data_IF_112105406276
#
_entry.id   IF_112105406276
#
_cell.length_a   1.000
_cell.length_b   1.000
_cell.length_c   1.000
_cell.angle_alpha   90.00
_cell.angle_beta   90.00
_cell.angle_gamma   90.00
#
_symmetry.space_group_name_H-M   'P 1'
#
loop_
_entity.id
_entity.type
_entity.pdbx_description
1 polymer ?
#
# COMPACT_ATOMS: atom_id res chain seq x y z
N UNK A 1 -26.80 -6.06 -4.89
CA UNK A 1 -25.60 -6.78 -5.20
C UNK A 1 -24.74 -6.43 -5.86
N UNK A 2 -24.95 -5.90 -7.29
CA UNK A 2 -23.37 -4.74 -7.79
C UNK A 2 -23.54 -3.79 -7.45
N UNK A 3 -24.29 -2.95 -6.62
CA UNK A 3 -24.09 -1.56 -6.38
C UNK A 3 -23.15 -1.42 -4.51
N UNK A 4 -23.61 -2.17 -4.00
CA UNK A 4 -23.01 -2.65 -3.01
C UNK A 4 -21.21 -3.39 -2.97
N UNK A 5 -21.29 -3.99 -4.22
CA UNK A 5 -19.77 -4.36 -4.29
C UNK A 5 -18.80 -2.98 -5.12
N UNK A 6 -19.46 -2.04 -5.70
CA UNK A 6 -18.86 -1.40 -6.46
C UNK A 6 -18.36 -0.43 -5.36
N UNK A 7 -19.33 0.19 -4.27
CA UNK A 7 -18.59 1.17 -3.45
C UNK A 7 -17.91 0.42 -2.52
N UNK A 8 -17.96 -1.20 -2.39
CA UNK A 8 -16.83 -1.91 -1.35
C UNK A 8 -15.43 -1.77 -2.00
N UNK A 9 -15.40 -2.00 -3.68
CA UNK A 9 -14.26 -1.62 -3.94
C UNK A 9 -13.80 -0.19 -4.20
N UNK A 10 -14.47 0.74 -4.44
CA UNK A 10 -14.34 2.55 -3.78
C UNK A 10 -13.35 2.59 -2.74
N UNK A 11 -14.28 2.23 -1.36
CA UNK A 11 -13.76 2.21 -0.53
C UNK A 11 -12.17 1.40 -0.27
N UNK A 12 -12.26 0.08 -0.78
CA UNK A 12 -10.69 -0.45 -0.55
C UNK A 12 -9.93 0.32 -1.39
N UNK A 13 -10.05 0.61 -2.59
CA UNK A 13 -9.28 1.74 -3.49
C UNK A 13 -8.51 2.96 -2.72
N UNK A 14 -9.42 3.64 -1.62
CA UNK A 14 -9.11 4.41 -0.72
C UNK A 14 -8.69 4.43 0.36
N UNK A 15 -8.70 3.10 1.11
CA UNK A 15 -7.96 2.86 2.20
C UNK A 15 -6.05 2.77 1.29
N UNK A 16 -6.23 2.32 0.40
CA UNK A 16 -4.93 1.99 -0.35
C UNK A 16 -4.40 3.25 -0.69
N UNK A 17 -4.95 4.31 -1.60
CA UNK A 17 -4.37 5.76 -1.42
C UNK A 17 -4.33 6.26 -0.43
N UNK A 18 -4.89 6.32 0.40
CA UNK A 18 -4.53 7.07 2.01
C UNK A 18 -3.33 6.40 2.49
N UNK A 19 -3.16 5.41 2.73
CA UNK A 19 -2.10 4.73 2.95
C UNK A 19 -0.60 4.76 2.21
N UNK A 20 -0.73 5.10 0.76
CA UNK A 20 0.46 5.36 -0.05
C UNK A 20 0.23 7.37 0.48
N UNK A 21 -0.19 7.68 0.46
CA UNK A 21 0.03 9.54 0.66
C UNK A 21 0.30 9.52 2.11
N UNK A 22 0.07 8.47 3.04
CA UNK A 22 0.98 8.56 4.05
C UNK A 22 2.16 7.99 4.39
N UNK A 23 2.45 6.98 3.65
CA UNK A 23 3.77 7.10 3.79
C UNK A 23 4.69 7.63 2.98
N UNK A 24 4.46 8.28 1.87
CA UNK A 24 5.00 9.55 1.18
C UNK A 24 4.90 10.73 2.10
N UNK A 25 3.91 10.88 2.71
CA UNK A 25 4.02 12.18 3.74
C UNK A 25 5.58 11.72 5.00
N UNK A 26 5.16 10.84 5.26
CA UNK A 26 6.38 10.27 5.88
C UNK A 26 7.77 10.32 5.69
N UNK A 27 8.14 9.42 4.52
CA UNK A 27 9.42 9.27 4.32
C UNK A 27 10.03 10.70 3.30
N UNK A 28 8.80 11.91 2.92
CA UNK A 28 9.44 13.02 2.10
C UNK A 28 9.60 13.80 3.49
N UNK A 29 8.70 13.91 4.99
CA UNK A 29 9.59 14.29 6.20
C UNK A 29 10.83 13.66 6.57
N UNK A 30 10.68 12.79 6.56
CA UNK A 30 11.92 12.14 7.23
C UNK A 30 13.33 12.40 6.54
N UNK A 31 13.12 11.77 5.40
CA UNK A 31 14.06 12.33 3.99
C UNK A 31 14.79 14.60 4.31
N UNK A 32 13.80 15.08 4.37
CA UNK A 32 14.07 16.56 4.48
C UNK A 32 14.45 16.72 5.89
N UNK A 33 14.14 16.02 7.23
CA UNK A 33 14.34 15.82 8.66
C UNK A 33 15.71 16.03 8.63
N UNK A 34 16.22 15.12 7.67
CA UNK A 34 17.94 14.37 8.11
C UNK A 34 18.78 15.16 7.49
N UNK A 35 18.41 16.04 6.27
CA UNK A 35 19.46 16.53 5.80
C UNK A 35 19.07 18.03 6.94
N UNK A 36 18.29 18.28 6.90
CA UNK A 36 18.15 19.67 7.88
C UNK A 36 19.07 19.28 9.10
N UNK A 37 18.99 17.97 9.88
CA UNK A 37 19.83 17.92 10.73
C UNK A 37 21.82 18.07 10.49
N UNK A 38 21.86 17.52 8.96
CA UNK A 38 23.08 17.30 8.58
C UNK A 38 23.63 19.05 8.03
N UNK A 39 22.67 20.14 8.60
CA UNK A 39 23.02 20.81 7.94
C UNK A 39 22.93 20.96 6.49
N UNK A 40 22.71 20.45 5.57
CA UNK A 40 23.09 20.39 3.98
C UNK A 40 21.17 20.95 3.53
N UNK A 41 20.60 20.89 4.25
CA UNK A 41 19.14 21.85 3.78
C UNK A 41 19.21 23.13 4.54
N UNK A 42 18.78 23.97 3.99
CA UNK A 42 18.19 25.52 4.49
C UNK A 42 16.74 25.16 5.14
N UNK A 43 16.35 26.15 5.96
CA UNK A 43 15.32 26.44 6.87
C UNK A 43 13.85 26.65 5.46
N UNK A 44 14.37 27.58 4.59
CA UNK A 44 13.09 27.59 3.33
C UNK A 44 12.79 26.36 2.94
N UNK A 45 13.87 25.59 2.34
CA UNK A 45 13.47 24.17 1.67
C UNK A 45 12.67 23.07 2.87
N UNK A 46 12.76 23.00 4.25
CA UNK A 46 11.72 22.38 5.03
C UNK A 46 10.80 22.71 5.22
N UNK A 47 10.31 24.38 4.48
CA UNK A 47 9.18 24.94 4.33
C UNK A 47 8.35 24.38 3.86
N UNK A 48 8.89 24.35 2.29
CA UNK A 48 7.70 23.32 1.04
C UNK A 48 7.25 22.37 1.46
N UNK A 49 7.66 21.74 2.34
CA UNK A 49 7.12 20.54 3.04
C UNK A 49 5.98 20.72 3.83
N UNK A 50 5.75 21.79 4.06
CA UNK A 50 4.85 22.36 5.58
C UNK A 50 3.69 23.76 4.19
N UNK A 51 4.29 23.79 3.42
CA UNK A 51 3.68 24.54 2.18
C UNK A 51 1.94 24.54 1.96
N UNK A 52 1.12 24.69 2.75
CA UNK A 52 -0.26 24.68 2.51
C UNK A 52 -1.11 25.20 1.40
N UNK A 53 -0.42 25.55 0.14
CA UNK A 53 -0.81 26.19 -1.25
C UNK A 53 -1.55 24.56 -1.81
N UNK A 54 -1.72 23.47 -1.34
CA UNK A 54 -2.55 22.57 -2.18
C UNK A 54 -1.84 21.27 -2.69
N UNK A 55 -0.43 21.99 -2.86
CA UNK A 55 0.38 20.62 -3.20
C UNK A 55 1.19 20.17 -1.91
N UNK A 56 1.06 20.62 -0.96
CA UNK A 56 1.34 19.28 -0.05
C UNK A 56 1.10 18.36 0.60
N UNK A 57 1.75 17.15 0.69
CA UNK A 57 2.15 15.97 0.68
C UNK A 57 0.73 15.53 2.06
N UNK A 58 1.19 16.52 3.15
CA UNK A 58 0.20 16.45 4.51
C UNK A 58 -1.31 17.16 3.81
N UNK A 59 -1.54 17.95 2.88
CA UNK A 59 -2.67 18.75 2.59
C UNK A 59 -3.47 16.76 1.81
N UNK A 60 -2.80 16.58 0.80
CA UNK A 60 -3.42 15.45 0.17
C UNK A 60 -3.78 14.39 0.75
N UNK A 61 -3.20 14.37 2.24
CA UNK A 61 -3.41 13.28 3.05
C UNK A 61 -4.48 13.15 4.09
N UNK A 62 -4.57 14.77 4.24
CA UNK A 62 -5.76 15.17 5.51
C UNK A 62 -7.50 14.83 4.38
N UNK A 63 -6.83 15.44 2.77
CA UNK A 63 -8.24 15.40 2.06
C UNK A 63 -8.80 13.79 1.35
N UNK A 64 -7.44 13.22 2.06
CA UNK A 64 -7.55 11.71 1.67
C UNK A 64 -8.84 11.24 2.49
N UNK A 65 -8.06 11.55 3.89
CA UNK A 65 -9.17 11.09 5.05
C UNK A 65 -10.32 11.63 5.73
N UNK A 66 -10.35 12.76 4.79
CA UNK A 66 -11.98 13.43 5.21
C UNK A 66 -12.84 12.53 4.51
N UNK A 67 -12.30 12.10 3.01
CA UNK A 67 -13.42 11.35 1.97
C UNK A 67 -13.49 10.15 2.54
N UNK A 68 -12.78 9.67 3.27
CA UNK A 68 -12.99 8.35 4.29
C UNK A 68 -14.03 8.20 5.05
N UNK A 69 -14.02 9.43 5.77
CA UNK A 69 -15.01 9.13 7.41
C UNK A 69 -16.18 9.19 6.98
N UNK A 70 -16.64 9.89 5.65
CA UNK A 70 -18.29 9.52 5.68
C UNK A 70 -18.99 8.36 5.33
N UNK A 71 -18.43 7.56 5.13
CA UNK A 71 -18.91 6.43 5.14
C UNK A 71 -18.42 5.21 5.99
N UNK A 72 -17.76 5.75 7.24
CA UNK A 72 -17.67 4.47 8.16
C UNK A 72 -18.34 4.17 9.28
N UNK A 73 -18.43 2.86 9.83
CA UNK A 73 -19.47 2.19 11.24
C UNK A 73 -18.85 3.36 12.52
N UNK A 74 -20.11 2.72 13.17
CA UNK A 74 -19.98 3.74 14.67
C UNK A 74 -18.57 3.73 14.80
N UNK A 75 -17.84 2.22 15.20
CA UNK A 75 -16.52 1.69 15.77
C UNK A 75 -15.39 2.39 15.23
N UNK A 76 -15.34 2.43 13.57
CA UNK A 76 -14.32 3.13 13.04
C UNK A 76 -14.27 4.24 13.09
N UNK A 77 -15.42 5.14 13.21
CA UNK A 77 -15.45 6.29 12.70
C UNK A 77 -14.89 7.11 13.81
N UNK A 78 -14.73 6.20 14.92
CA UNK A 78 -13.91 7.13 16.55
C UNK A 78 -12.40 6.63 16.37
N UNK A 79 -11.72 5.94 15.83
CA UNK A 79 -10.74 5.58 15.21
C UNK A 79 -10.00 6.26 14.17
N UNK A 80 -10.92 6.96 13.30
CA UNK A 80 -10.64 7.85 12.32
C UNK A 80 -10.58 9.74 12.52
N UNK A 81 -11.59 9.97 14.03
CA UNK A 81 -11.95 10.62 14.23
C UNK A 81 -10.47 10.88 14.86
N UNK A 82 -9.61 10.39 15.78
CA UNK A 82 -8.56 10.26 16.03
C UNK A 82 -7.22 10.85 15.38
N UNK A 83 -7.81 9.95 14.31
CA UNK A 83 -6.57 9.97 13.05
C UNK A 83 -6.59 11.49 12.38
N UNK A 84 -7.84 11.89 12.37
CA UNK A 84 -8.01 13.15 11.49
C UNK A 84 -7.53 14.28 12.58
N UNK A 85 -7.77 14.08 14.23
CA UNK A 85 -7.00 15.34 14.58
C UNK A 85 -5.81 15.38 14.97
N UNK A 86 -4.95 13.99 14.99
CA UNK A 86 -4.01 14.09 15.01
C UNK A 86 -2.91 14.58 13.68
N UNK A 87 -3.63 14.38 12.48
CA UNK A 87 -3.36 14.63 11.45
C UNK A 87 -3.57 16.48 11.36
N UNK A 88 -4.44 16.80 11.42
CA UNK A 88 -4.88 18.34 11.81
C UNK A 88 -3.89 19.01 12.98
N UNK A 89 -3.52 18.18 13.95
CA UNK A 89 -2.45 18.93 14.56
C UNK A 89 -0.99 19.16 14.36
N UNK A 90 -0.71 17.78 13.19
CA UNK A 90 0.65 17.86 12.67
C UNK A 90 0.64 19.31 11.47
N UNK A 91 -0.53 19.64 10.63
CA UNK A 91 -1.32 20.50 10.01
C UNK A 91 -1.19 21.98 10.90
N UNK A 92 -1.50 21.95 11.93
CA UNK A 92 -1.74 23.61 12.76
C UNK A 92 -0.18 23.55 12.73
N UNK A 93 1.13 22.57 13.26
CA UNK A 93 2.14 22.60 14.38
C UNK A 93 2.93 22.88 12.91
N UNK A 94 2.66 22.62 11.29
CA UNK A 94 3.31 22.83 10.21
C UNK A 94 3.49 24.45 10.13
N UNK A 95 1.88 24.90 10.09
CA UNK A 95 1.83 26.50 9.90
C UNK A 95 2.31 27.08 10.70
N UNK A 96 2.71 26.66 11.75
CA UNK A 96 3.51 27.89 13.13
C UNK A 96 4.85 27.63 12.88
N UNK A 97 5.26 26.55 12.27
CA UNK A 97 6.62 26.37 11.33
C UNK A 97 6.73 27.41 10.17
N UNK A 98 6.05 27.58 9.46
CA UNK A 98 6.40 28.45 8.27
C UNK A 98 6.17 29.95 8.51
N UNK A 99 5.51 30.48 9.92
CA UNK A 99 5.69 31.45 10.43
C UNK A 99 6.71 32.07 11.01
N UNK A 100 7.17 31.02 11.62
CA UNK A 100 8.91 31.37 12.02
C UNK A 100 9.80 31.02 11.07
N UNK A 101 9.59 30.08 10.24
CA UNK A 101 10.38 30.38 8.71
C UNK A 101 10.13 32.00 7.98
N UNK A 102 9.34 32.47 8.08
CA UNK A 102 8.93 33.64 7.46
C UNK A 102 9.71 35.10 8.63
N UNK A 103 9.71 34.60 9.91
CA UNK A 103 10.33 35.65 10.94
C UNK A 103 11.78 35.53 10.58
N UNK A 104 12.59 34.58 10.63
CA UNK A 104 14.09 34.35 10.29
C UNK A 104 14.23 34.76 8.76
N UNK A 105 13.70 34.58 7.56
CA UNK A 105 13.45 35.19 6.32
C UNK A 105 13.69 36.78 6.43
N UNK A 106 13.12 37.57 7.30
CA UNK A 106 12.98 38.90 7.42
C UNK A 106 13.80 39.29 8.33
N UNK A 107 14.46 38.83 9.89
CA UNK A 107 15.48 39.33 10.33
C UNK A 107 16.43 39.18 10.31
N UNK A 108 16.63 37.51 9.30
CA UNK A 108 18.13 37.30 9.57
C UNK A 108 18.96 38.05 8.32
N UNK A 109 18.71 38.59 7.04
CA UNK A 109 19.44 39.29 6.50
C UNK A 109 19.53 40.56 7.00
N UNK A 110 18.76 40.93 7.94
CA UNK A 110 18.95 42.53 8.36
C UNK A 110 19.72 42.54 9.42
N UNK A 111 19.59 41.39 10.07
CA UNK A 111 20.93 41.29 11.38
C UNK A 111 21.77 41.01 11.06
N UNK A 112 22.60 40.74 9.73
CA UNK A 112 23.64 39.99 9.05
C UNK A 112 23.94 41.26 8.40
N UNK A 113 23.25 42.12 7.54
CA UNK A 113 23.78 43.64 7.28
C UNK A 113 24.05 44.52 8.43
N UNK A 114 23.54 44.84 9.82
CA UNK A 114 23.75 45.20 10.57
C UNK A 114 25.21 44.93 11.40
N UNK A 115 25.47 43.56 11.67
CA UNK A 115 26.04 43.20 12.47
C UNK A 115 27.54 43.19 11.17
N UNK A 116 27.56 43.63 10.16
CA UNK A 116 28.59 43.69 9.27
C UNK A 116 29.53 45.21 9.23
N UNK A 117 28.34 46.53 9.56
CA UNK A 117 28.45 47.60 9.64
C UNK A 117 29.28 48.00 10.79
N UNK A 118 30.77 48.31 10.23
CA UNK A 118 31.82 48.46 11.80
C UNK A 118 31.42 49.64 12.55
N UNK A 119 30.73 50.71 12.19
CA UNK A 119 30.52 52.16 12.91
C UNK A 119 29.39 51.88 13.95
N UNK A 120 29.06 51.60 14.90
CA UNK A 120 28.13 50.94 16.14
C UNK A 120 28.17 52.40 16.60
N UNK A 121 26.58 53.16 16.32
CA UNK A 121 26.10 53.59 17.52
C UNK A 121 25.56 53.47 18.82
N UNK A 122 24.47 53.98 19.45
CA UNK A 122 24.44 52.80 20.95
C UNK A 122 22.82 52.13 20.45
N UNK A 123 22.41 53.16 19.46
CA UNK A 123 20.84 52.48 19.19
C UNK A 123 21.14 51.45 18.19
N UNK A 124 22.51 50.96 17.10
CA UNK A 124 22.35 50.22 16.35
C UNK A 124 22.72 49.46 16.99
N UNK A 125 23.52 49.06 18.35
CA UNK A 125 24.20 48.14 18.94
C UNK A 125 22.75 47.65 19.98
N UNK A 126 21.74 48.32 19.96
CA UNK A 126 20.52 47.95 21.05
C UNK A 126 20.23 47.06 19.52
N UNK A 127 19.55 47.33 18.34
CA UNK A 127 18.75 46.68 17.84
C UNK A 127 19.57 45.78 16.67
N UNK A 128 20.78 45.54 16.82
CA UNK A 128 21.54 44.22 16.70
C UNK A 128 21.21 43.03 17.96
N UNK A 129 21.26 43.60 19.21
CA UNK A 129 20.52 42.61 20.18
C UNK A 129 19.54 42.16 20.60
N UNK A 130 18.41 42.79 19.79
CA UNK A 130 17.03 42.71 19.41
C UNK A 130 16.97 41.58 18.51
N UNK A 131 17.27 41.94 17.49
CA UNK A 131 17.30 40.93 16.25
C UNK A 131 18.22 39.98 16.50
N UNK A 132 19.59 39.93 17.26
CA UNK A 132 19.99 38.62 17.32
C UNK A 132 18.98 37.11 18.77
N UNK A 133 17.92 38.01 20.05
CA UNK A 133 17.28 37.86 20.49
C UNK A 133 16.16 37.40 19.70
N UNK A 134 15.37 37.47 19.16
CA UNK A 134 14.42 37.50 18.12
C UNK A 134 14.48 35.69 17.16
N UNK A 135 16.00 36.02 16.50
CA UNK A 135 16.42 35.09 15.57
C UNK A 135 16.45 33.79 16.26
N UNK A 136 17.07 34.32 17.88
CA UNK A 136 17.83 32.38 18.77
C UNK A 136 16.17 32.32 19.40
N UNK A 137 15.12 33.06 19.39
CA UNK A 137 13.75 32.49 20.07
C UNK A 137 13.42 31.54 19.02
N UNK A 138 13.07 32.08 17.87
CA UNK A 138 12.80 31.80 16.67
C UNK A 138 13.24 30.44 16.28
N UNK A 139 14.51 30.28 16.53
CA UNK A 139 15.47 29.17 15.76
C UNK A 139 15.10 28.07 16.77
N UNK A 140 15.17 28.32 18.02
CA UNK A 140 14.60 27.33 18.80
C UNK A 140 13.14 26.63 18.80
N UNK A 141 12.39 27.90 18.80
CA UNK A 141 10.93 27.43 18.56
C UNK A 141 10.55 26.40 17.31
N UNK A 142 11.40 26.61 16.08
CA UNK A 142 11.24 25.84 14.87
C UNK A 142 11.65 24.74 15.05
N UNK A 143 13.31 24.41 15.74
CA UNK A 143 14.06 23.08 16.34
C UNK A 143 12.70 22.37 16.79
N UNK A 144 12.21 23.09 18.16
CA UNK A 144 10.62 22.65 18.69
C UNK A 144 9.66 21.50 18.25
N UNK A 145 9.70 22.55 17.15
CA UNK A 145 8.40 22.21 16.58
C UNK A 145 8.12 20.98 15.54
N UNK A 146 9.75 21.34 15.20
CA UNK A 146 10.32 19.86 14.03
C UNK A 146 10.20 18.44 14.64
N UNK A 147 10.63 18.63 16.11
CA UNK A 147 10.77 17.39 16.78
C UNK A 147 9.26 16.96 17.13
N UNK A 148 8.74 18.18 17.56
CA UNK A 148 7.13 18.04 17.90
C UNK A 148 6.27 17.00 16.79
N UNK A 149 6.14 17.54 15.38
CA UNK A 149 6.20 17.06 14.51
C UNK A 149 6.61 15.43 14.49
N UNK A 150 7.82 14.92 14.36
CA UNK A 150 8.67 13.96 14.26
C UNK A 150 8.02 12.95 14.95
N UNK A 151 7.59 13.17 16.77
CA UNK A 151 6.61 12.42 17.57
C UNK A 151 5.73 12.49 16.95
N UNK A 152 4.46 13.25 16.53
CA UNK A 152 3.22 12.93 16.27
C UNK A 152 3.40 11.95 15.37
N UNK A 153 4.36 12.20 14.04
CA UNK A 153 4.48 11.01 13.11
C UNK A 153 4.25 9.76 13.49
N UNK A 154 4.93 9.54 14.89
CA UNK A 154 4.81 8.15 15.06
C UNK A 154 3.45 7.94 15.91
N UNK A 155 3.17 8.77 16.70
CA UNK A 155 1.77 8.78 17.05
C UNK A 155 0.96 8.47 16.07
N UNK A 156 0.47 8.98 14.79
CA UNK A 156 0.01 8.73 13.62
C UNK A 156 0.41 7.44 12.90
N UNK A 157 1.29 7.29 12.50
CA UNK A 157 1.47 5.93 12.42
C UNK A 157 0.98 5.16 13.20
N UNK A 158 1.34 4.67 14.46
CA UNK A 158 0.36 3.45 15.31
C UNK A 158 -1.00 3.67 15.42
N UNK A 159 -1.50 4.86 14.86
CA UNK A 159 -2.76 4.89 15.10
C UNK A 159 -3.26 4.34 13.80
N UNK A 160 -2.80 4.63 12.29
CA UNK A 160 -3.09 3.98 11.45
C UNK A 160 -2.64 2.55 11.17
N UNK A 161 -1.44 2.17 11.91
CA UNK A 161 -1.67 0.42 11.75
C UNK A 161 -3.11 0.39 12.81
N UNK A 162 -3.56 0.90 13.66
CA UNK A 162 -4.72 0.31 14.19
C UNK A 162 -6.29 0.64 13.25
N UNK A 163 -6.18 1.52 12.63
CA UNK A 163 -7.03 2.12 11.67
C UNK A 163 -6.66 0.77 10.38
N UNK A 164 -5.24 0.24 9.56
CA UNK A 164 -5.30 -0.97 9.31
C UNK A 164 -6.25 -1.79 9.46
N UNK A 165 -5.73 -2.17 10.49
CA UNK A 165 -6.57 -3.26 11.34
C UNK A 165 -8.03 -4.05 10.89
N UNK A 166 -8.62 -2.63 10.62
CA UNK A 166 -10.20 -2.64 10.19
C UNK A 166 -10.56 -3.23 8.92
N UNK A 167 -9.29 -2.88 8.24
CA UNK A 167 -9.20 -3.02 7.13
C UNK A 167 -8.82 -4.48 6.25
N UNK A 168 -8.14 -5.21 7.18
CA UNK A 168 -7.87 -6.31 7.51
C UNK A 168 -7.94 -7.24 6.12
N UNK A 169 -8.94 -7.33 5.48
CA UNK A 169 -9.67 -8.17 4.99
C UNK A 169 -9.22 -7.35 3.59
N UNK A 170 -8.86 -6.64 3.04
CA UNK A 170 -8.64 -5.79 1.73
C UNK A 170 -7.13 -6.53 1.01
N UNK A 171 -7.83 -6.63 0.51
CA UNK A 171 -7.18 -7.64 -0.67
C UNK A 171 -6.00 -7.03 -1.58
N UNK A 172 -6.42 -5.53 -1.86
CA UNK A 172 -5.48 -4.50 -2.60
C UNK A 172 -4.45 -3.76 -1.58
N UNK A 173 -5.19 -3.52 -0.38
CA UNK A 173 -4.29 -3.04 0.59
C UNK A 173 -3.12 -3.96 1.24
N UNK A 174 -3.27 -5.29 1.36
CA UNK A 174 -2.58 -6.26 1.51
C UNK A 174 -1.50 -6.23 0.68
N UNK A 175 -2.24 -6.14 -1.08
CA UNK A 175 -0.81 -6.21 -2.09
C UNK A 175 0.29 -4.86 -1.87
N UNK A 176 -0.79 -4.20 -1.93
CA UNK A 176 0.00 -2.44 -1.37
C UNK A 176 1.09 -2.42 -0.32
N UNK A 177 0.78 -3.94 0.29
CA UNK A 177 1.80 -3.35 1.50
C UNK A 177 3.40 -4.57 1.30
N UNK A 178 2.98 -5.53 0.29
CA UNK A 178 3.95 -6.08 -0.27
C UNK A 178 4.37 -5.53 -1.59
N UNK A 179 3.74 -4.94 -2.69
CA UNK A 179 4.73 -4.15 -3.53
C UNK A 179 5.27 -2.72 -3.06
N UNK A 180 5.13 -2.07 -1.66
CA UNK A 180 6.26 -0.89 -1.15
C UNK A 180 6.89 -1.62 -0.10
N UNK A 181 7.04 -2.77 0.01
CA UNK A 181 7.79 -3.35 1.26
C UNK A 181 8.99 -2.54 1.53
N UNK A 182 9.87 -1.69 0.67
CA UNK A 182 10.69 -1.65 0.98
C UNK A 182 10.73 0.34 1.42
N UNK A 183 10.00 1.07 0.88
CA UNK A 183 9.31 2.00 1.54
C UNK A 183 9.00 2.03 2.83
N UNK A 184 8.40 0.52 3.43
CA UNK A 184 7.65 0.32 4.77
C UNK A 184 8.75 -0.13 5.57
N UNK A 185 9.96 -0.66 5.32
CA UNK A 185 11.02 -0.56 5.85
C UNK A 185 12.11 0.35 6.12
N UNK A 186 12.23 1.24 5.41
CA UNK A 186 12.67 3.33 5.32
C UNK A 186 12.59 3.82 6.20
N UNK A 187 10.67 4.04 6.01
CA UNK A 187 9.68 4.78 7.04
C UNK A 187 9.44 4.36 8.01
N UNK A 188 9.59 3.18 8.59
CA UNK A 188 9.18 2.25 9.57
C UNK A 188 10.66 1.53 10.37
N UNK A 189 11.86 1.37 10.04
CA UNK A 189 12.54 0.67 10.60
C UNK A 189 12.66 -0.79 10.74
N UNK A 190 11.51 -1.11 10.07
CA UNK A 190 11.27 -2.55 9.83
C UNK A 190 12.25 -3.42 9.19
N UNK A 191 12.49 -4.88 9.79
CA UNK A 191 13.22 -5.45 9.36
C UNK A 191 12.19 -6.71 7.80
N UNK A 192 11.28 -6.77 7.88
CA UNK A 192 10.72 -7.72 7.43
C UNK A 192 9.53 -6.84 6.95
N UNK A 193 8.60 -7.31 6.40
CA UNK A 193 7.43 -7.00 6.10
C UNK A 193 6.04 -7.90 6.56
N UNK A 194 6.90 -9.15 7.26
CA UNK A 194 6.41 -10.27 7.89
C UNK A 194 6.21 -9.53 9.38
N UNK A 195 6.45 -8.48 9.87
CA UNK A 195 6.41 -8.20 10.83
C UNK A 195 4.95 -6.86 10.91
N UNK A 196 4.71 -6.31 9.76
CA UNK A 196 3.51 -5.88 9.38
C UNK A 196 2.53 -6.38 9.20
N UNK A 197 2.64 -7.78 8.59
CA UNK A 197 1.59 -8.60 8.27
C UNK A 197 1.11 -9.31 9.78
N UNK A 198 2.40 -9.96 10.90
CA UNK A 198 2.31 -10.30 11.78
C UNK A 198 1.38 -9.01 12.78
N UNK A 199 1.60 -7.83 12.60
CA UNK A 199 0.62 -6.53 13.19
C UNK A 199 -0.31 -6.17 12.79
N UNK A 200 -0.66 -6.90 11.68
CA UNK A 200 -2.32 -6.83 11.26
C UNK A 200 -2.84 -7.84 10.98
N UNK A 201 -2.51 -9.31 10.76
CA UNK A 201 -3.06 -10.61 11.37
C UNK A 201 -2.83 -11.08 12.40
N UNK A 202 -2.24 -11.41 13.60
CA UNK A 202 -1.44 -11.72 14.42
C UNK A 202 -0.70 -12.68 14.16
N UNK A 203 -1.28 -14.19 14.74
CA UNK A 203 -0.51 -15.33 14.24
C UNK A 203 -0.73 -16.01 12.73
N UNK A 204 -1.82 -15.56 12.24
CA UNK A 204 -2.12 -15.58 10.73
C UNK A 204 -1.68 -14.79 9.81
N UNK A 205 -0.08 -14.63 9.79
CA UNK A 205 0.36 -14.21 9.16
C UNK A 205 0.19 -14.56 7.34
N UNK A 206 -0.02 -16.10 7.14
CA UNK A 206 -0.68 -16.57 5.77
C UNK A 206 -1.42 -15.82 5.12
N UNK A 207 -2.76 -15.07 5.99
CA UNK A 207 -3.93 -14.38 5.31
C UNK A 207 -3.47 -13.64 4.56
N UNK A 208 -2.45 -12.55 5.00
CA UNK A 208 -2.04 -11.21 4.27
C UNK A 208 -1.61 -11.64 3.03
N UNK A 209 -0.46 -12.57 2.81
CA UNK A 209 0.12 -13.22 1.81
C UNK A 209 -1.23 -13.84 0.70
N UNK A 210 -2.28 -14.40 1.36
CA UNK A 210 -3.36 -14.74 0.44
C UNK A 210 -4.42 -13.73 -0.18
N UNK A 211 -4.42 -12.98 0.68
CA UNK A 211 -5.18 -11.76 0.10
C UNK A 211 -4.64 -11.01 -0.78
N UNK A 212 -3.03 -11.00 -1.14
CA UNK A 212 -2.40 -10.22 -1.86
C UNK A 212 -2.57 -11.30 -2.92
N UNK A 213 -2.09 -12.41 -3.12
CA UNK A 213 -2.21 -13.29 -4.00
C UNK A 213 -3.61 -13.40 -4.92
N UNK A 214 -4.31 -12.85 -4.27
CA UNK A 214 -5.86 -13.07 -4.48
C UNK A 214 -6.64 -11.51 -5.47
N UNK A 215 -5.47 -10.71 -4.72
CA UNK A 215 -5.76 -9.42 -6.19
C UNK A 215 -4.93 -9.34 -6.69
N UNK A 216 -3.76 -9.76 -6.83
CA UNK A 216 -2.65 -9.83 -8.36
C UNK A 216 -3.55 -10.96 -8.80
N UNK A 217 -4.26 -12.13 -8.58
CA UNK A 217 -4.80 -13.05 -9.48
C UNK A 217 -6.43 -12.37 -10.12
N UNK A 218 -6.93 -11.74 -9.53
CA UNK A 218 -8.04 -11.07 -10.16
C UNK A 218 -7.58 -9.45 -11.01
N UNK A 219 -6.13 -9.66 -10.51
CA UNK A 219 -5.65 -8.09 -11.69
C UNK A 219 -5.06 -8.61 -13.02
N UNK A 220 -5.17 -10.15 -12.87
CA UNK A 220 -4.43 -10.94 -13.91
C UNK A 220 -2.43 -10.66 -13.77
N UNK A 221 -2.08 -11.00 -12.88
CA UNK A 221 -0.95 -10.78 -12.53
C UNK A 221 -0.47 -12.01 -11.90
N UNK A 222 -0.55 -13.17 -12.76
CA UNK A 222 -0.49 -14.66 -12.41
C UNK A 222 1.65 -14.53 -11.71
N UNK A 223 2.14 -14.34 -12.00
CA UNK A 223 3.41 -14.29 -11.61
C UNK A 223 3.49 -13.90 -10.10
N UNK A 224 2.80 -12.71 -10.03
CA UNK A 224 3.02 -12.36 -8.71
C UNK A 224 1.81 -13.35 -7.74
N UNK A 225 1.04 -13.42 -8.55
CA UNK A 225 -0.03 -13.92 -7.20
C UNK A 225 0.54 -15.65 -7.18
N UNK A 226 1.71 -16.40 -7.44
CA UNK A 226 2.24 -17.49 -7.66
C UNK A 226 2.85 -17.04 -6.48
N UNK A 227 3.76 -16.29 -6.34
CA UNK A 227 4.51 -15.98 -5.30
C UNK A 227 4.37 -15.67 -4.20
N UNK A 228 2.85 -14.89 -4.20
CA UNK A 228 2.14 -14.69 -2.90
C UNK A 228 1.76 -15.62 -2.51
N UNK A 229 0.55 -16.24 -2.76
CA UNK A 229 0.36 -17.79 -2.87
C UNK A 229 1.19 -19.22 -2.18
N UNK A 230 2.54 -19.13 -3.07
CA UNK A 230 3.58 -19.97 -2.76
C UNK A 230 4.26 -19.66 -1.12
N UNK A 231 4.19 -17.89 -0.53
CA UNK A 231 4.79 -17.60 0.81
C UNK A 231 3.33 -17.69 1.77
N UNK A 232 2.22 -17.48 1.03
CA UNK A 232 1.08 -18.41 2.16
C UNK A 232 1.03 -19.35 2.84
N UNK A 233 1.60 -20.11 1.37
CA UNK A 233 1.57 -21.60 1.67
C UNK A 233 2.96 -22.28 2.47
N UNK A 234 3.90 -21.45 2.59
CA UNK A 234 5.09 -21.72 3.00
C UNK A 234 4.67 -21.48 4.80
N UNK A 235 3.81 -20.58 5.07
CA UNK A 235 2.87 -19.99 6.34
C UNK A 235 2.18 -21.04 6.65
N UNK A 236 1.41 -21.46 6.07
CA UNK A 236 0.11 -22.75 6.56
C UNK A 236 0.74 -24.13 5.68
N UNK A 237 1.58 -24.91 5.89
CA UNK A 237 1.74 -26.24 5.12
C UNK A 237 0.54 -27.01 5.40
N UNK A 238 0.23 -27.68 3.77
CA UNK A 238 -0.93 -28.40 4.29
C UNK A 238 -2.19 -27.93 3.53
N UNK A 239 -2.35 -26.61 3.32
CA UNK A 239 -3.29 -25.57 2.52
C UNK A 239 -3.55 -25.99 0.95
N UNK A 240 -4.86 -27.28 0.81
CA UNK A 240 -5.13 -27.57 -0.72
C UNK A 240 -5.62 -26.64 -1.29
N UNK A 241 -6.30 -25.50 -0.58
CA UNK A 241 -6.75 -24.52 -1.41
C UNK A 241 -5.84 -23.77 -1.60
N UNK A 242 -5.15 -23.14 -1.07
CA UNK A 242 -3.04 -22.23 -1.59
C UNK A 242 -2.88 -23.42 -3.01
N UNK A 243 -2.53 -24.83 -2.37
CA UNK A 243 -2.18 -25.21 -3.66
C UNK A 243 -2.52 -25.23 -4.95
N UNK A 244 -4.10 -25.34 -5.27
CA UNK A 244 -4.49 -24.88 -6.00
C UNK A 244 -5.00 -23.99 -6.77
N UNK A 245 -4.59 -22.42 -6.24
CA UNK A 245 -4.47 -21.41 -6.24
C UNK A 245 -3.20 -21.29 -7.25
N UNK A 246 -2.57 -21.93 -6.28
CA UNK A 246 -1.16 -21.97 -7.20
C UNK A 246 -0.97 -22.23 -8.59
N UNK A 247 -1.38 -23.65 -8.57
CA UNK A 247 -1.79 -24.47 -9.98
C UNK A 247 -2.59 -23.63 -10.89
N UNK A 248 -3.60 -23.12 -10.11
CA UNK A 248 -4.35 -22.51 -11.46
C UNK A 248 -3.49 -21.60 -12.09
N UNK A 249 -2.87 -20.31 -10.74
CA UNK A 249 -2.08 -19.40 -11.57
C UNK A 249 -1.33 -19.39 -12.31
N UNK A 250 -0.45 -20.83 -12.66
CA UNK A 250 0.59 -21.17 -12.93
C UNK A 250 0.03 -21.73 -14.31
N UNK A 251 -1.03 -22.57 -14.18
CA UNK A 251 -1.66 -22.71 -15.55
C UNK A 251 -1.91 -20.97 -16.59
N UNK A 252 -2.89 -20.70 -16.21
CA UNK A 252 -2.82 -19.24 -16.72
C UNK A 252 -1.42 -18.34 -17.23
N UNK A 253 -0.56 -18.56 -16.39
CA UNK A 253 0.52 -17.74 -16.74
C UNK A 253 1.13 -18.53 -17.68
N UNK A 254 1.02 -19.62 -17.89
CA UNK A 254 1.83 -20.60 -18.77
C UNK A 254 1.20 -20.22 -20.05
N UNK A 255 -0.02 -20.05 -19.85
CA UNK A 255 -1.00 -19.94 -21.38
C UNK A 255 -0.86 -18.74 -22.47
N UNK A 256 -0.25 -17.20 -21.17
CA UNK A 256 -0.36 -16.09 -21.64
C UNK A 256 1.17 -16.10 -21.90
N UNK A 257 1.93 -16.74 -21.65
CA UNK A 257 3.25 -17.21 -21.94
C UNK A 257 3.09 -17.65 -23.06
N UNK A 258 2.39 -18.25 -23.86
CA UNK A 258 2.71 -19.14 -25.08
C UNK A 258 2.89 -20.79 -24.68
N UNK A 259 2.80 -21.19 -23.55
CA UNK A 259 3.35 -22.57 -23.60
C UNK A 259 1.99 -23.82 -22.68
N UNK A 260 1.00 -23.84 -23.69
CA UNK A 260 0.15 -24.35 -23.84
C UNK A 260 0.21 -25.50 -22.92
N UNK A 261 0.85 -26.42 -23.47
CA UNK A 261 1.25 -27.77 -23.01
C UNK A 261 1.48 -27.58 -21.43
N UNK A 262 2.56 -26.64 -20.86
CA UNK A 262 2.61 -26.63 -19.66
C UNK A 262 1.52 -26.56 -18.55
N UNK A 263 0.77 -25.13 -19.24
CA UNK A 263 -0.63 -24.78 -18.78
C UNK A 263 -1.33 -26.15 -18.62
N UNK A 264 -1.81 -26.76 -19.05
CA UNK A 264 -2.80 -28.01 -19.39
C UNK A 264 -2.06 -29.35 -18.49
N UNK A 265 -0.93 -29.28 -18.49
CA UNK A 265 -0.19 -29.93 -16.79
C UNK A 265 -0.53 -29.15 -15.42
N UNK A 266 -0.44 -27.87 -15.68
CA UNK A 266 -0.64 -27.30 -14.30
C UNK A 266 -1.78 -27.31 -13.66
N UNK A 267 -3.02 -27.35 -15.02
CA UNK A 267 -4.11 -27.53 -14.84
C UNK A 267 -4.74 -29.53 -13.92
N UNK A 268 -3.98 -29.85 -14.77
CA UNK A 268 -4.38 -31.71 -14.37
C UNK A 268 -4.28 -31.65 -12.95
N UNK A 269 -3.05 -30.38 -12.24
CA UNK A 269 -2.61 -30.72 -10.83
C UNK A 269 -4.23 -29.85 -10.08
N UNK A 270 -4.77 -29.44 -10.46
CA UNK A 270 -6.25 -28.88 -9.89
C UNK A 270 -6.92 -30.41 -9.79
N UNK A 271 -7.17 -30.53 -10.82
CA UNK A 271 -8.39 -31.79 -10.72
C UNK A 271 -8.30 -32.66 -9.01
N UNK A 272 -7.36 -33.24 -8.28
CA UNK A 272 -7.78 -33.77 -7.42
C UNK A 272 -7.86 -32.73 -5.87
N UNK A 273 -7.47 -31.63 -6.24
CA UNK A 273 -7.72 -30.66 -5.50
C UNK A 273 -8.88 -29.99 -5.67
N UNK A 274 -9.88 -29.85 -6.76
CA UNK A 274 -10.97 -28.96 -6.84
C UNK A 274 -12.29 -29.41 -6.19
N UNK A 275 -12.67 -30.76 -5.35
CA UNK A 275 -13.41 -30.76 -4.15
C UNK A 275 -13.09 -30.08 -3.08
N UNK A 276 -12.21 -29.56 -2.76
CA UNK A 276 -11.70 -28.98 -1.59
C UNK A 276 -11.84 -27.10 -1.34
N UNK A 277 -12.04 -26.86 -2.65
CA UNK A 277 -11.86 -25.04 -3.01
C UNK A 277 -13.53 -24.43 -3.21
N UNK A 278 -13.70 -23.82 -2.50
CA UNK A 278 -14.89 -22.52 -2.41
C UNK A 278 -14.84 -21.83 -4.08
N UNK A 279 -16.10 -21.41 -4.46
CA UNK A 279 -16.31 -20.99 -5.52
C UNK A 279 -15.11 -22.06 -6.77
N UNK A 280 -15.45 -23.16 -6.83
CA UNK A 280 -15.00 -24.15 -7.91
C UNK A 280 -15.61 -23.96 -9.32
N UNK A 281 -16.69 -23.29 -9.45
CA UNK A 281 -17.65 -23.16 -10.94
C UNK A 281 -16.61 -21.77 -11.37
N UNK A 282 -16.80 -20.96 -11.32
CA UNK A 282 -15.61 -20.21 -11.62
C UNK A 282 -14.50 -20.04 -12.03
N UNK A 283 -13.41 -21.32 -11.02
CA UNK A 283 -12.28 -21.85 -11.86
C UNK A 283 -12.55 -22.72 -12.85
N UNK A 284 -13.48 -23.61 -12.49
CA UNK A 284 -13.61 -24.17 -13.43
C UNK A 284 -14.08 -23.75 -15.14
N UNK A 285 -14.59 -23.09 -14.93
CA UNK A 285 -15.38 -22.05 -16.39
C UNK A 285 -13.80 -21.45 -16.73
N UNK A 286 -12.46 -20.81 -16.33
CA UNK A 286 -11.74 -20.26 -16.64
C UNK A 286 -10.63 -21.49 -17.52
N UNK A 287 -10.45 -22.83 -16.97
CA UNK A 287 -9.70 -23.69 -17.06
C UNK A 287 -10.86 -24.24 -18.36
N UNK A 288 -12.18 -24.32 -18.73
CA UNK A 288 -12.83 -24.85 -19.53
C UNK A 288 -12.51 -23.81 -20.67
N UNK A 289 -12.44 -22.31 -20.75
CA UNK A 289 -11.84 -21.34 -21.75
C UNK A 289 -10.71 -21.80 -21.99
N UNK A 290 -9.92 -21.99 -21.34
CA UNK A 290 -7.84 -22.34 -21.86
C UNK A 290 -8.04 -23.46 -22.82
N UNK A 291 -9.15 -24.48 -22.45
CA UNK A 291 -9.04 -25.57 -22.87
C UNK A 291 -9.53 -25.50 -24.45
N UNK A 292 -10.91 -24.95 -24.37
CA UNK A 292 -11.33 -24.33 -25.97
C UNK A 292 -10.26 -23.39 -26.84
N UNK A 293 -9.93 -22.70 -26.10
CA UNK A 293 -8.62 -21.84 -26.96
C UNK A 293 -7.48 -22.71 -27.01
N UNK A 294 -7.08 -23.59 -26.77
CA UNK A 294 -6.42 -24.59 -27.13
C UNK A 294 -6.43 -25.61 -28.39
N UNK A 295 -7.93 -25.71 -28.20
CA UNK A 295 -8.44 -26.74 -29.65
C UNK A 295 -8.76 -25.52 -30.55
N UNK A 296 -8.98 -24.52 -30.80
CA UNK A 296 -9.51 -23.74 -31.65
C UNK A 296 -8.50 -22.91 -32.08
N UNK A 297 -7.47 -22.49 -31.54
CA UNK A 297 -6.16 -21.66 -32.04
C UNK A 297 -5.52 -22.29 -32.88
N UNK A 298 -5.06 -23.57 -32.62
CA UNK A 298 -4.04 -24.83 -33.34
C UNK A 298 -4.64 -25.17 -34.60
N UNK A 299 -5.83 -25.25 -35.36
CA UNK A 299 -6.64 -26.06 -36.56
C UNK A 299 -5.79 -25.19 -38.16
N UNK A 300 -5.06 -24.29 -38.03
CA UNK A 300 -4.13 -23.77 -39.02
C UNK A 300 -2.98 -24.17 -39.22
N UNK A 301 -2.32 -24.52 -38.23
CA UNK A 301 -1.25 -25.09 -38.56
C UNK A 301 -0.82 -26.46 -38.41
N UNK A 302 0.50 -26.69 -39.98
CA UNK A 302 0.53 -28.35 -39.58
C UNK A 302 0.53 -29.55 -38.43
N UNK A 303 -0.33 -30.03 -39.06
CA UNK A 303 -0.86 -31.00 -37.70
C UNK A 303 0.61 -31.95 -37.11
N UNK A 304 1.21 -31.50 -36.48
CA UNK A 304 2.02 -32.52 -35.76
C UNK A 304 1.71 -32.87 -34.96
N UNK A 305 2.45 -34.11 -34.87
CA UNK A 305 2.00 -34.67 -33.39
C UNK A 305 1.91 -34.59 -32.01
N UNK A 306 2.45 -33.54 -32.37
CA UNK A 306 2.43 -32.74 -30.40
C UNK A 306 1.28 -31.98 -30.80
N UNK A 307 0.57 -31.40 -31.79
CA UNK A 307 -0.06 -30.69 -31.85
C UNK A 307 -1.81 -31.66 -31.29
N UNK A 308 -1.64 -32.75 -32.04
CA UNK A 308 -2.72 -34.13 -31.80
C UNK A 308 -2.83 -34.10 -30.39
N UNK A 309 -1.61 -34.50 -29.61
CA UNK A 309 -1.50 -34.76 -28.68
C UNK A 309 -2.00 -33.52 -27.47
N UNK A 310 -1.74 -32.39 -27.81
CA UNK A 310 -2.21 -31.21 -26.74
C UNK A 310 -3.92 -31.12 -27.29
N UNK A 311 -4.68 -31.23 -28.04
CA UNK A 311 -6.23 -31.59 -28.68
C UNK A 311 -6.29 -32.31 -27.50
N UNK A 312 -5.51 -33.08 -27.46
CA UNK A 312 -6.13 -34.78 -26.73
C UNK A 312 -6.10 -34.77 -25.40
N UNK A 313 -5.39 -33.75 -24.77
CA UNK A 313 -5.03 -33.77 -23.62
C UNK A 313 -6.00 -32.54 -23.14
N UNK A 314 -6.45 -31.63 -24.07
CA UNK A 314 -7.34 -30.59 -23.75
C UNK A 314 -8.47 -31.22 -23.99
N UNK A 315 -9.30 -32.18 -24.40
CA UNK A 315 -10.47 -32.56 -24.49
C UNK A 315 -10.55 -33.30 -23.45
N UNK A 316 -9.35 -34.46 -22.49
CA UNK A 316 -9.63 -34.91 -22.00
C UNK A 316 -9.66 -34.04 -20.35
N UNK A 317 -9.09 -33.10 -20.43
CA UNK A 317 -8.92 -32.28 -19.00
C UNK A 317 -10.60 -31.69 -18.92
N UNK A 318 -11.06 -31.69 -20.43
CA UNK A 318 -12.29 -30.80 -20.00
C UNK A 318 -13.73 -31.42 -19.88
N UNK A 319 -13.34 -33.05 -20.28
CA UNK A 319 -14.20 -34.19 -19.93
C UNK A 319 -14.05 -34.52 -18.36
N UNK A 320 -12.88 -34.63 -18.17
CA UNK A 320 -12.34 -34.59 -16.21
C UNK A 320 -12.91 -33.57 -15.69
N UNK A 321 -13.38 -32.17 -15.91
CA UNK A 321 -13.59 -31.04 -14.97
C UNK A 321 -15.45 -31.05 -15.13
N UNK A 322 -15.86 -31.71 -16.51
CA UNK A 322 -17.47 -32.10 -16.25
C UNK A 322 -17.84 -33.54 -15.22
N UNK A 323 -16.86 -34.15 -14.99
CA UNK A 323 -16.97 -35.28 -13.86
C UNK A 323 -16.83 -34.79 -12.69
N UNK A 324 -16.73 -34.02 -12.58
CA UNK A 324 -16.37 -33.48 -11.17
C UNK A 324 -17.56 -33.15 -10.56
N UNK A 325 -18.09 -33.19 -9.05
CA UNK A 325 -19.21 -33.04 -8.87
C UNK A 325 -19.51 -31.59 -8.73
N UNK A 326 -21.04 -31.79 -9.07
CA UNK A 326 -21.68 -29.89 -8.61
C UNK A 326 -21.27 -29.55 -7.36
N UNK A 327 -21.05 -28.26 -6.92
CA UNK A 327 -20.28 -27.56 -6.08
C UNK A 327 -21.53 -27.74 -5.26
N UNK A 328 -21.67 -27.92 -3.89
CA UNK A 328 -22.86 -27.76 -3.02
C UNK A 328 -23.40 -26.37 -3.05
N UNK A 329 -24.23 -25.83 -3.65
CA UNK A 329 -24.87 -23.91 -3.64
C UNK A 329 -24.40 -23.97 -1.60
N UNK A 330 -23.79 -24.03 -1.00
CA UNK A 330 -23.35 -23.20 0.22
C UNK A 330 -24.31 -21.89 0.53
N UNK A 331 -25.09 -22.09 1.61
CA UNK A 331 -26.08 -21.04 1.92
C UNK A 331 -24.94 -20.24 2.57
N UNK A 332 -24.98 -18.97 1.63
CA UNK A 332 -24.43 -17.55 1.84
C UNK A 332 -25.16 -17.48 3.47
N UNK A 333 -24.63 -17.78 4.43
CA UNK A 333 -24.58 -16.79 5.56
C UNK A 333 -24.59 -15.01 5.16
N UNK A 334 -26.04 -15.22 5.79
CA UNK A 334 -27.34 -14.03 5.75
C UNK A 334 -26.49 -12.67 6.54
#
# INVERSE_FOLDING_TARGET
MEELDIIQRQRERKVVEIARNFLLAIRTFHQQYNKYRQGSLRFSDLAQFVDDRGESVLFALKESCQTLFRHSSAPVLQKEQIFDLTIGSIFHLAMKLREDLYQLEVYGPRYSELSARGDRSQGQGNLIREFKKIISRTEESFKEGVEEINVLFQDVFRQFQELLGEYRENGLLARFLLEERDLLKEVFRIDSVEDIFRTLYGSNEAQGYRLAGESYFQSAFYAKAIKAFTQALEKSPGDESLQFKIYLSQGLEQFYSFAPLQALRSFEKCLPLAAKVEFLESYRAMIRKVCQKVQEELPGRRKTDQHRDLVKRAKLLQKQLEELPPVPSGNHPT
#
